data_IF_554004746604
#
_entry.id   IF_554004746604
#
_cell.length_a   1.000
_cell.length_b   1.000
_cell.length_c   1.000
_cell.angle_alpha   90.00
_cell.angle_beta   90.00
_cell.angle_gamma   90.00
#
_symmetry.space_group_name_H-M   'P 1'
#
loop_
_entity.id
_entity.type
_entity.pdbx_description
1 polymer ?
#
# COMPACT_ATOMS: atom_id res chain seq x y z
N UNK A 1 44.04 6.39 -18.09
CA UNK A 1 43.68 7.48 -18.23
C UNK A 1 42.15 7.80 -19.82
N UNK A 2 41.25 8.41 -19.04
CA UNK A 2 40.06 8.03 -20.40
C UNK A 2 40.45 8.79 -21.33
N UNK A 3 39.85 7.97 -22.52
CA UNK A 3 40.23 8.88 -24.24
C UNK A 3 39.01 9.86 -24.47
N UNK A 4 38.02 9.96 -23.38
CA UNK A 4 37.32 10.99 -23.00
C UNK A 4 36.89 11.85 -22.17
N UNK A 5 37.83 12.56 -21.45
CA UNK A 5 37.70 12.92 -20.56
C UNK A 5 36.31 13.58 -20.03
N UNK A 6 35.69 14.33 -20.73
CA UNK A 6 34.58 15.48 -20.78
C UNK A 6 33.23 14.20 -20.63
N UNK A 7 33.09 13.08 -20.40
CA UNK A 7 32.37 11.96 -20.48
C UNK A 7 32.47 11.28 -18.99
N UNK A 8 33.40 11.72 -18.11
CA UNK A 8 33.59 11.12 -16.92
C UNK A 8 32.39 11.50 -16.20
N UNK A 9 32.18 12.63 -15.87
CA UNK A 9 31.08 13.22 -15.41
C UNK A 9 30.42 12.91 -15.17
N UNK A 10 29.26 12.36 -16.79
CA UNK A 10 28.46 11.95 -16.65
C UNK A 10 27.88 10.71 -16.60
N UNK A 11 29.06 9.95 -16.89
CA UNK A 11 29.05 8.22 -16.70
C UNK A 11 29.03 8.40 -14.73
N UNK A 12 29.75 9.15 -14.20
CA UNK A 12 29.85 9.20 -12.61
C UNK A 12 27.93 9.57 -12.00
N UNK A 13 27.45 10.90 -12.75
CA UNK A 13 26.12 10.81 -12.92
C UNK A 13 25.09 10.03 -13.20
N UNK A 14 25.20 8.94 -13.78
CA UNK A 14 24.30 7.92 -14.54
C UNK A 14 24.73 7.09 -13.09
N UNK A 15 26.01 6.87 -12.83
CA UNK A 15 26.14 5.36 -11.63
C UNK A 15 25.63 6.29 -10.26
N UNK A 16 25.60 7.54 -9.72
CA UNK A 16 24.83 8.48 -9.11
C UNK A 16 23.15 7.95 -9.20
N UNK A 17 22.99 8.48 -9.97
CA UNK A 17 21.28 8.33 -10.33
C UNK A 17 20.84 6.28 -9.83
N UNK A 18 21.81 6.05 -10.47
CA UNK A 18 21.86 4.51 -10.63
C UNK A 18 21.62 3.46 -8.56
N UNK A 19 22.79 3.97 -8.42
CA UNK A 19 22.47 3.80 -6.68
C UNK A 19 21.86 4.64 -6.31
N UNK A 20 21.12 5.75 -6.10
CA UNK A 20 20.17 6.57 -5.64
C UNK A 20 18.85 5.94 -5.61
N UNK A 21 18.62 5.20 -7.00
CA UNK A 21 17.38 4.78 -7.03
C UNK A 21 17.48 3.37 -6.03
N UNK A 22 18.82 2.10 -6.48
CA UNK A 22 18.83 1.10 -5.96
C UNK A 22 18.45 1.49 -4.78
N UNK A 23 19.48 2.23 -3.81
CA UNK A 23 18.62 2.98 -2.32
C UNK A 23 17.44 2.69 -2.11
N UNK A 24 16.28 3.51 -2.89
CA UNK A 24 15.06 4.04 -2.75
C UNK A 24 14.55 2.58 -2.67
N UNK A 25 14.42 1.30 -3.88
CA UNK A 25 14.40 0.29 -3.51
C UNK A 25 14.53 -0.62 -2.77
N UNK A 26 15.74 -0.70 -2.22
CA UNK A 26 16.15 -1.34 -0.93
C UNK A 26 14.68 -0.82 0.28
N UNK A 27 14.29 0.73 0.16
CA UNK A 27 13.45 1.24 1.24
C UNK A 27 12.24 1.09 0.90
N UNK A 28 11.50 0.75 0.01
CA UNK A 28 10.61 0.15 -0.03
C UNK A 28 10.38 -1.54 -0.03
N UNK A 29 11.48 -2.35 -0.04
CA UNK A 29 11.56 -3.57 0.26
C UNK A 29 12.06 -3.61 1.79
N UNK A 30 12.55 -2.58 2.39
CA UNK A 30 12.09 -2.76 4.49
C UNK A 30 10.90 -2.38 4.76
N UNK A 31 10.36 -1.47 3.92
CA UNK A 31 8.78 -0.91 4.42
C UNK A 31 8.07 -2.29 3.77
N UNK A 32 8.03 -2.69 3.31
CA UNK A 32 7.17 -3.98 2.31
C UNK A 32 7.23 -5.12 3.70
N UNK A 33 8.39 -5.18 3.90
CA UNK A 33 9.12 -6.12 4.91
C UNK A 33 7.95 -6.28 6.59
N UNK A 34 8.53 -4.45 6.93
CA UNK A 34 7.61 -3.74 8.14
C UNK A 34 6.34 -4.03 7.94
N UNK A 35 5.57 -3.99 7.15
CA UNK A 35 4.30 -4.73 6.36
C UNK A 35 3.78 -5.62 7.14
N UNK A 36 4.08 -6.33 7.05
CA UNK A 36 4.46 -8.19 6.81
C UNK A 36 4.31 -8.41 8.19
N UNK A 37 5.46 -7.82 9.21
CA UNK A 37 5.77 -8.02 10.87
C UNK A 37 4.01 -7.10 11.13
N UNK A 38 3.58 -6.28 11.20
CA UNK A 38 2.38 -5.33 10.96
C UNK A 38 1.05 -6.23 11.12
N UNK A 39 1.60 -7.16 10.00
CA UNK A 39 0.03 -8.00 9.50
C UNK A 39 0.25 -9.44 10.24
N UNK A 40 1.18 -9.39 11.13
CA UNK A 40 1.26 -11.17 11.62
C UNK A 40 1.12 -10.23 13.52
N UNK A 41 1.35 -8.93 13.63
CA UNK A 41 1.00 -8.59 14.84
C UNK A 41 -0.58 -8.26 14.84
N UNK A 42 -1.38 -7.70 13.58
CA UNK A 42 -3.10 -7.81 13.48
C UNK A 42 -3.48 -9.02 13.20
N UNK A 43 -3.19 -9.97 12.98
CA UNK A 43 -3.38 -11.45 13.34
C UNK A 43 -4.18 -11.69 14.70
N UNK A 44 -2.76 -11.49 15.42
CA UNK A 44 -2.68 -12.18 16.58
C UNK A 44 -3.96 -11.16 17.37
N UNK A 45 -4.03 -10.00 17.33
CA UNK A 45 -5.27 -8.74 17.88
C UNK A 45 -6.59 -9.30 17.85
N UNK A 46 -6.62 -9.96 15.96
CA UNK A 46 -7.79 -9.81 15.61
C UNK A 46 -8.53 -11.86 16.16
N UNK A 47 -6.89 -12.48 16.56
CA UNK A 47 -7.07 -13.90 17.13
C UNK A 47 -7.74 -13.63 18.35
N UNK A 48 -7.54 -12.56 19.66
CA UNK A 48 -7.50 -12.28 20.36
C UNK A 48 -9.44 -11.92 20.63
N UNK A 49 -9.14 -10.89 19.73
CA UNK A 49 -10.57 -10.34 19.34
C UNK A 49 -11.71 -11.36 19.53
N UNK A 50 -11.64 -12.31 18.33
CA UNK A 50 -11.96 -13.81 17.89
C UNK A 50 -12.68 -14.26 19.35
N UNK A 51 -11.62 -15.04 20.09
CA UNK A 51 -11.45 -15.62 21.11
C UNK A 51 -12.55 -14.66 22.48
N UNK A 52 -12.27 -13.46 22.47
CA UNK A 52 -13.19 -13.05 23.43
C UNK A 52 -14.51 -12.94 23.04
N UNK A 53 -14.91 -12.86 22.07
CA UNK A 53 -16.23 -12.96 21.08
C UNK A 53 -16.73 -14.37 21.27
N UNK A 54 -16.35 -15.61 22.04
CA UNK A 54 -16.92 -16.92 22.06
C UNK A 54 -15.58 -17.94 21.20
N UNK A 55 -15.26 -17.71 19.96
CA UNK A 55 -14.59 -18.53 19.13
C UNK A 55 -13.89 -19.31 19.33
N UNK A 56 -13.02 -19.90 18.66
CA UNK A 56 -11.87 -20.55 19.24
C UNK A 56 -10.35 -20.28 18.23
N UNK A 57 -11.16 -19.89 16.71
CA UNK A 57 -10.04 -19.52 15.87
C UNK A 57 -10.62 -18.21 15.49
N UNK A 58 -9.45 -17.18 14.62
CA UNK A 58 -9.62 -16.45 13.76
C UNK A 58 -10.64 -17.07 12.58
N UNK A 59 -10.14 -17.84 12.01
CA UNK A 59 -11.04 -18.49 11.15
C UNK A 59 -12.77 -18.73 11.20
N UNK A 60 -12.87 -19.59 12.13
CA UNK A 60 -14.16 -20.14 12.85
C UNK A 60 -15.24 -18.38 12.44
N UNK A 61 -14.64 -17.31 13.23
CA UNK A 61 -14.76 -15.85 13.27
C UNK A 61 -15.49 -15.33 12.20
N UNK A 62 -14.38 -15.29 11.26
CA UNK A 62 -14.83 -15.20 9.84
C UNK A 62 -15.75 -15.54 9.71
N UNK A 63 -16.00 -16.40 9.04
CA UNK A 63 -16.34 -18.04 8.91
C UNK A 63 -18.19 -17.75 9.42
N UNK A 64 -17.97 -17.12 10.81
CA UNK A 64 -19.26 -16.46 11.26
C UNK A 64 -19.76 -15.82 10.88
N UNK A 65 -19.39 -14.46 10.44
CA UNK A 65 -19.05 -13.28 9.59
C UNK A 65 -19.98 -13.81 8.92
N UNK A 66 -19.18 -14.19 7.58
CA UNK A 66 -19.36 -14.08 6.30
C UNK A 66 -20.81 -15.22 5.70
N UNK A 67 -21.07 -15.76 7.18
CA UNK A 67 -22.90 -16.70 6.68
C UNK A 67 -23.83 -15.13 6.81
N UNK A 68 -23.37 -14.18 7.55
CA UNK A 68 -24.41 -12.97 7.21
C UNK A 68 -24.22 -12.39 6.17
N UNK A 69 -23.56 -12.42 5.08
CA UNK A 69 -23.06 -11.91 3.82
C UNK A 69 -23.88 -12.43 2.78
N UNK A 70 -24.37 -11.68 1.92
CA UNK A 70 -24.96 -12.27 0.65
C UNK A 70 -24.30 -13.52 -0.38
N UNK A 71 -24.85 -14.36 -0.90
CA UNK A 71 -23.67 -15.74 -1.60
C UNK A 71 -22.85 -14.69 -2.27
N UNK A 72 -23.26 -13.80 -2.91
CA UNK A 72 -22.65 -12.90 -4.01
C UNK A 72 -21.18 -12.30 -3.39
N UNK A 73 -21.74 -11.86 -2.16
CA UNK A 73 -20.43 -10.93 -1.46
C UNK A 73 -19.42 -12.28 -0.98
N UNK A 74 -19.95 -13.43 -0.24
CA UNK A 74 -19.57 -14.36 0.13
C UNK A 74 -18.25 -15.06 -1.04
N UNK A 75 -19.04 -14.88 -1.91
CA UNK A 75 -18.26 -15.92 -3.21
C UNK A 75 -17.28 -15.04 -3.76
N UNK A 76 -17.30 -13.52 -3.63
CA UNK A 76 -16.20 -12.16 -4.19
C UNK A 76 -15.00 -13.16 -3.14
N UNK A 77 -15.16 -12.55 -1.81
CA UNK A 77 -14.74 -12.85 -0.96
C UNK A 77 -13.58 -14.32 -0.80
N UNK A 78 -14.19 -14.94 -1.39
CA UNK A 78 -13.29 -16.49 -1.34
C UNK A 78 -12.47 -16.28 -2.29
N UNK A 79 -13.32 -16.28 -3.96
CA UNK A 79 -12.62 -15.63 -4.97
C UNK A 79 -10.97 -15.05 -4.93
N UNK A 80 -11.52 -14.00 -3.81
CA UNK A 80 -10.47 -13.34 -3.72
C UNK A 80 -9.05 -13.65 -2.71
N UNK A 81 -9.34 -14.42 -2.07
CA UNK A 81 -8.54 -15.17 -1.00
C UNK A 81 -7.83 -16.46 -1.98
N UNK A 82 -8.60 -17.05 -3.01
CA UNK A 82 -7.91 -18.05 -3.89
C UNK A 82 -7.12 -17.42 -4.68
N UNK A 83 -7.47 -16.14 -5.68
CA UNK A 83 -6.38 -15.79 -5.93
C UNK A 83 -5.17 -15.25 -5.71
N UNK A 84 -5.62 -14.56 -4.71
CA UNK A 84 -4.39 -13.91 -3.54
C UNK A 84 -3.18 -14.64 -3.55
N UNK A 85 -4.00 -16.11 -2.55
CA UNK A 85 -3.26 -16.94 -1.77
C UNK A 85 -2.00 -17.74 -2.67
N UNK A 86 -2.37 -17.69 -4.08
CA UNK A 86 -1.74 -18.45 -5.31
C UNK A 86 -0.74 -17.24 -5.80
N UNK A 87 -0.54 -16.22 -5.91
CA UNK A 87 0.12 -14.89 -6.29
C UNK A 87 1.22 -14.92 -5.39
N UNK A 88 1.52 -14.93 -4.09
CA UNK A 88 2.20 -14.71 -3.21
C UNK A 88 1.72 -14.84 -1.43
N UNK A 89 2.48 -15.45 -1.24
CA UNK A 89 2.49 -15.95 0.36
C UNK A 89 1.93 -15.10 1.18
N UNK A 90 3.16 -13.54 1.21
CA UNK A 90 2.56 -12.53 2.46
C UNK A 90 1.43 -11.77 2.25
N UNK A 91 0.64 -12.06 0.85
CA UNK A 91 -0.36 -11.15 0.64
C UNK A 91 -1.33 -12.32 0.81
N UNK A 92 -1.25 -13.54 1.20
CA UNK A 92 -2.43 -14.32 2.02
C UNK A 92 -2.26 -13.89 3.43
N UNK A 93 -1.54 -12.92 3.69
CA UNK A 93 -0.82 -12.87 5.22
C UNK A 93 -2.00 -11.30 5.37
N UNK A 94 -1.68 -10.28 4.64
CA UNK A 94 -2.36 -9.48 4.41
C UNK A 94 -3.81 -9.40 4.10
N UNK A 95 -4.42 -10.35 3.45
CA UNK A 95 -5.49 -11.02 3.04
C UNK A 95 -6.41 -11.74 4.58
N UNK A 96 -5.50 -12.23 5.23
CA UNK A 96 -6.51 -12.56 6.62
C UNK A 96 -6.25 -11.62 7.74
N UNK A 97 -5.51 -10.17 7.85
CA UNK A 97 -6.29 -9.29 8.57
C UNK A 97 -7.33 -8.41 7.75
N UNK A 98 -7.67 -8.27 6.52
CA UNK A 98 -8.72 -8.17 5.36
C UNK A 98 -9.94 -8.50 6.41
N UNK A 99 -9.66 -10.10 5.99
CA UNK A 99 -11.35 -10.94 6.05
C UNK A 99 -11.21 -10.84 7.43
N UNK A 100 -10.52 -10.89 8.63
CA UNK A 100 -10.58 -10.72 9.83
C UNK A 100 -11.36 -9.36 10.33
N UNK A 101 -10.69 -7.91 9.65
CA UNK A 101 -11.53 -6.58 10.17
C UNK A 101 -12.84 -6.70 9.70
N UNK A 102 -13.09 -7.47 8.51
CA UNK A 102 -14.35 -7.49 7.94
C UNK A 102 -15.64 -8.04 8.70
N UNK A 103 -15.11 -9.39 9.39
CA UNK A 103 -15.53 -10.26 10.29
C UNK A 103 -15.25 -9.24 11.45
N UNK A 104 -14.94 -8.44 12.05
CA UNK A 104 -15.46 -7.37 13.32
C UNK A 104 -16.34 -6.69 12.74
N UNK A 105 -16.50 -5.50 11.63
CA UNK A 105 -17.62 -4.99 10.91
C UNK A 105 -18.54 -5.82 11.01
N UNK A 106 -18.82 -6.75 10.52
CA UNK A 106 -20.04 -7.46 10.28
C UNK A 106 -20.67 -8.18 11.75
N UNK A 107 -19.40 -8.78 12.76
CA UNK A 107 -20.27 -9.01 13.75
C UNK A 107 -21.00 -8.25 14.67
N UNK A 108 -20.01 -7.11 14.91
CA UNK A 108 -20.45 -6.08 15.79
C UNK A 108 -21.38 -5.20 15.32
N UNK A 109 -22.16 -5.30 13.62
CA UNK A 109 -23.25 -4.51 13.41
C UNK A 109 -24.64 -5.32 13.76
N UNK A 110 -24.23 -6.75 14.21
CA UNK A 110 -25.71 -7.82 13.74
C UNK A 110 -26.13 -8.06 12.45
N UNK A 111 -25.00 -7.68 11.29
CA UNK A 111 -25.85 -8.28 10.23
C UNK A 111 -25.87 -7.38 8.92
N UNK A 112 -26.57 -6.12 9.44
CA UNK A 112 -26.19 -4.45 9.01
C UNK A 112 -24.38 -4.75 8.68
N UNK A 113 -24.33 -4.68 7.65
CA UNK A 113 -22.46 -3.33 7.77
C UNK A 113 -22.99 -2.55 7.95
N UNK A 114 -22.15 -2.27 9.25
CA UNK A 114 -22.37 -0.93 10.03
C UNK A 114 -21.52 0.10 9.35
N UNK A 115 -21.43 1.51 9.09
CA UNK A 115 -20.77 2.37 8.64
C UNK A 115 -19.22 2.28 9.13
N UNK A 116 -18.81 1.90 10.14
CA UNK A 116 -18.22 1.68 10.70
C UNK A 116 -17.42 0.41 10.04
N UNK A 117 -17.96 -0.65 10.18
CA UNK A 117 -17.66 -1.95 9.40
C UNK A 117 -16.98 -1.63 7.77
N UNK A 118 -18.41 -0.95 7.23
CA UNK A 118 -17.97 0.03 5.92
C UNK A 118 -16.68 0.75 5.61
N UNK A 119 -16.32 1.56 6.52
CA UNK A 119 -14.93 2.42 6.91
C UNK A 119 -14.10 1.61 6.97
N UNK A 120 -14.00 0.23 7.99
CA UNK A 120 -12.30 -0.38 8.11
C UNK A 120 -12.42 -1.11 7.05
N UNK A 121 -13.47 -1.89 6.24
CA UNK A 121 -13.44 -2.83 5.22
C UNK A 121 -12.24 -2.04 3.62
N UNK A 122 -13.39 -0.53 3.73
CA UNK A 122 -13.10 0.19 2.82
C UNK A 122 -11.24 0.84 2.97
N UNK A 123 -11.09 0.85 4.32
CA UNK A 123 -9.91 1.60 4.40
C UNK A 123 -8.95 0.00 3.92
N UNK A 124 -9.42 -0.86 4.43
CA UNK A 124 -8.13 -1.92 4.31
C UNK A 124 -8.02 -2.62 2.70
N UNK A 125 -8.83 -2.54 2.23
CA UNK A 125 -9.40 -2.46 0.40
C UNK A 125 -7.82 -1.37 0.14
N UNK A 126 -7.86 -0.54 0.23
CA UNK A 126 -7.31 0.76 -0.02
C UNK A 126 -5.88 0.26 0.23
N UNK A 127 -5.50 -0.25 1.78
CA UNK A 127 -3.89 -0.72 2.17
C UNK A 127 -3.74 -1.90 1.16
N UNK A 128 -4.30 -2.65 0.90
CA UNK A 128 -4.07 -4.18 0.51
C UNK A 128 -4.10 -4.24 -0.58
N UNK A 129 -4.59 -3.05 -1.60
CA UNK A 129 -4.60 -3.19 -2.88
C UNK A 129 -3.64 -2.23 -3.05
N UNK A 130 -2.73 -1.17 -2.50
CA UNK A 130 -1.62 -0.40 -2.35
C UNK A 130 -0.23 -1.28 -2.07
N UNK A 131 -0.90 -2.09 -1.67
CA UNK A 131 0.11 -3.29 -0.53
C UNK A 131 0.99 -3.81 -2.19
N UNK A 132 -0.29 -4.44 -2.74
CA UNK A 132 -0.48 -5.32 -3.89
C UNK A 132 0.36 -4.63 -5.02
N UNK A 133 0.13 -3.59 -5.34
CA UNK A 133 1.34 -2.36 -6.01
C UNK A 133 2.55 -2.41 -5.62
N UNK A 134 2.62 -1.88 -4.28
CA UNK A 134 4.05 -1.84 -4.32
C UNK A 134 4.66 -3.59 -3.97
N UNK A 135 4.30 -4.63 -4.19
CA UNK A 135 4.89 -5.91 -3.95
C UNK A 135 5.05 -6.35 -5.25
N UNK A 136 3.86 -5.72 -6.53
CA UNK A 136 4.34 -6.19 -7.78
C UNK A 136 5.37 -5.17 -8.48
N UNK A 137 5.58 -4.04 -7.65
CA UNK A 137 6.82 -3.19 -7.98
C UNK A 137 8.06 -3.94 -7.82
N UNK A 138 8.01 -4.51 -6.51
CA UNK A 138 9.39 -5.15 -6.17
C UNK A 138 9.55 -6.59 -6.88
N UNK A 139 8.41 -7.27 -7.61
CA UNK A 139 8.37 -7.95 -7.96
C UNK A 139 8.87 -7.94 -9.74
N UNK A 140 8.68 -6.74 -10.09
CA UNK A 140 9.22 -6.60 -11.51
C UNK A 140 10.47 -6.20 -11.35
N UNK A 141 11.07 -5.38 -10.26
CA UNK A 141 12.51 -5.10 -10.23
C UNK A 141 13.34 -6.52 -9.75
N UNK A 142 12.50 -7.36 -9.46
CA UNK A 142 13.58 -8.74 -9.10
C UNK A 142 13.41 -9.68 -10.59
N UNK A 143 12.93 -8.79 -11.61
CA UNK A 143 12.46 -9.82 -12.90
C UNK A 143 11.54 -10.73 -12.49
N UNK A 144 10.70 -10.93 -11.60
CA UNK A 144 9.91 -11.49 -11.85
C UNK A 144 8.19 -10.75 -12.61
N UNK A 145 8.19 -10.85 -13.53
CA UNK A 145 7.45 -9.74 -14.29
C UNK A 145 5.81 -10.80 -14.59
N UNK A 146 5.82 -11.39 -14.23
CA UNK A 146 4.49 -12.50 -14.23
C UNK A 146 3.72 -12.10 -13.29
N UNK A 147 4.45 -12.54 -12.00
CA UNK A 147 4.35 -12.35 -10.52
C UNK A 147 3.51 -10.75 -10.28
N UNK A 148 4.92 -9.82 -11.01
CA UNK A 148 4.43 -8.47 -10.78
C UNK A 148 2.87 -8.07 -11.75
N UNK A 149 2.60 -8.56 -13.13
CA UNK A 149 1.89 -8.20 -13.82
C UNK A 149 0.37 -8.43 -13.46
N UNK A 150 0.41 -9.76 -12.01
CA UNK A 150 -0.65 -10.43 -11.22
C UNK A 150 -1.25 -9.37 -10.31
N UNK A 151 0.04 -9.14 -9.47
CA UNK A 151 -0.48 -8.38 -8.76
C UNK A 151 -0.68 -7.15 -8.83
N UNK A 152 -0.32 -6.24 -10.05
CA UNK A 152 -0.52 -5.16 -9.89
C UNK A 152 -1.96 -4.98 -10.79
N UNK A 153 -2.42 -6.10 -11.63
CA UNK A 153 -3.77 -6.38 -11.97
C UNK A 153 -4.65 -6.12 -10.97
N UNK A 154 -4.03 -7.22 -9.93
CA UNK A 154 -5.02 -7.30 -9.07
C UNK A 154 -5.03 -6.01 -7.98
N UNK A 155 -3.79 -5.33 -7.31
CA UNK A 155 -3.69 -3.77 -7.12
C UNK A 155 -4.78 -2.95 -7.65
N UNK A 156 -4.84 -2.90 -8.99
CA UNK A 156 -5.53 -2.16 -10.17
C UNK A 156 -7.11 -2.73 -9.37
N UNK A 157 -7.60 -3.76 -9.35
CA UNK A 157 -8.94 -4.61 -9.59
C UNK A 157 -9.21 -3.94 -7.67
N UNK A 158 -8.68 -4.10 -7.01
CA UNK A 158 -9.01 -3.75 -5.44
C UNK A 158 -9.46 -2.22 -5.45
N UNK A 159 -8.42 -1.46 -6.16
CA UNK A 159 -8.49 -0.12 -5.88
C UNK A 159 -9.61 0.70 -6.88
N UNK A 160 -10.09 -0.10 -7.91
CA UNK A 160 -11.44 0.01 -9.01
C UNK A 160 -12.47 -0.18 -8.11
N UNK A 161 -12.41 -1.39 -7.73
CA UNK A 161 -13.67 -1.49 -6.64
C UNK A 161 -14.14 -0.20 -5.46
N UNK A 162 -12.99 0.06 -4.89
CA UNK A 162 -12.49 0.93 -4.08
C UNK A 162 -13.42 2.83 -4.63
N UNK A 163 -12.71 2.36 -5.83
CA UNK A 163 -13.18 3.90 -6.21
C UNK A 163 -14.65 3.88 -7.10
N UNK A 164 -15.56 3.15 -6.89
CA UNK A 164 -16.64 3.09 -7.22
C UNK A 164 -17.62 3.14 -5.62
N UNK A 165 -17.62 3.11 -4.53
CA UNK A 165 -17.96 3.59 -3.20
C UNK A 165 -18.05 4.88 -3.01
N UNK A 166 -19.16 5.96 -3.12
CA UNK A 166 -19.46 6.97 -3.07
C UNK A 166 -18.54 7.87 -2.74
N UNK A 167 -18.30 7.34 -1.17
CA UNK A 167 -17.32 8.33 -0.17
C UNK A 167 -15.91 8.12 -0.63
N UNK A 168 -15.25 7.18 -1.48
CA UNK A 168 -14.21 7.10 -1.82
C UNK A 168 -13.87 8.05 -3.22
N UNK A 169 -14.66 8.19 -3.80
CA UNK A 169 -14.45 9.12 -5.36
C UNK A 169 -13.76 10.40 -5.28
N UNK A 170 -13.81 11.12 -3.89
CA UNK A 170 -13.36 12.16 -4.12
C UNK A 170 -11.82 12.45 -4.06
N UNK A 171 -11.32 11.34 -3.46
CA UNK A 171 -9.65 11.65 -2.93
C UNK A 171 -8.96 10.57 -3.43
N UNK A 172 -9.42 9.33 -3.51
CA UNK A 172 -8.70 8.67 -4.33
C UNK A 172 -8.10 8.35 -5.67
N UNK A 173 -9.27 9.23 -6.77
CA UNK A 173 -8.91 9.37 -7.76
C UNK A 173 -7.42 9.67 -8.23
N UNK A 174 -6.56 10.84 -7.44
CA UNK A 174 -5.56 11.00 -7.76
C UNK A 174 -4.87 10.03 -7.61
N UNK A 175 -4.66 8.93 -6.44
CA UNK A 175 -4.11 7.92 -6.42
C UNK A 175 -3.79 7.04 -7.22
N UNK A 176 -5.31 7.18 -7.78
CA UNK A 176 -5.34 5.64 -8.90
C UNK A 176 -4.80 6.13 -9.80
N UNK A 177 -4.95 7.45 -10.30
CA UNK A 177 -4.44 8.02 -11.66
C UNK A 177 -3.17 7.89 -11.32
N UNK A 178 -2.60 8.54 -10.27
CA UNK A 178 -0.99 7.97 -10.15
C UNK A 178 -0.21 6.48 -10.27
N UNK A 179 -1.02 5.79 -9.90
CA UNK A 179 -1.00 4.26 -9.78
C UNK A 179 -1.34 3.83 -11.01
N UNK A 180 -2.16 3.76 -12.15
CA UNK A 180 -2.40 3.85 -13.46
C UNK A 180 -1.53 3.94 -14.14
N UNK A 181 -1.10 5.34 -13.67
CA UNK A 181 0.52 6.12 -14.64
C UNK A 181 1.57 5.15 -14.48
N UNK A 182 1.99 4.66 -12.70
CA UNK A 182 2.80 4.07 -12.26
C UNK A 182 2.91 3.08 -13.39
N UNK A 183 1.69 1.91 -13.94
CA UNK A 183 2.18 0.67 -13.90
C UNK A 183 2.74 0.86 -15.21
N UNK A 184 2.47 1.37 -16.23
CA UNK A 184 2.96 1.07 -17.38
C UNK A 184 4.17 1.65 -17.27
N UNK A 185 5.01 2.46 -16.39
CA UNK A 185 6.51 2.97 -16.42
C UNK A 185 7.64 1.89 -15.69
N UNK A 186 6.85 1.01 -14.63
CA UNK A 186 7.30 0.34 -13.62
C UNK A 186 7.62 -0.81 -14.15
N UNK A 187 6.91 -1.10 -15.47
CA UNK A 187 7.72 -2.34 -16.34
C UNK A 187 8.76 -1.91 -17.00
N UNK A 188 9.13 -0.64 -17.37
CA UNK A 188 10.26 0.27 -17.78
C UNK A 188 11.50 0.37 -17.09
N UNK A 189 11.14 0.96 -15.69
CA UNK A 189 12.21 1.22 -14.88
C UNK A 189 13.34 -0.59 -14.36
N UNK A 190 12.53 -1.28 -14.43
CA UNK A 190 13.14 -2.81 -13.92
C UNK A 190 13.81 -3.12 -15.03
N UNK A 191 14.12 -2.75 -16.58
CA UNK A 191 14.52 -3.02 -17.80
C UNK A 191 15.94 -2.26 -17.58
N UNK A 192 15.55 -0.79 -17.20
CA UNK A 192 16.39 0.78 -17.64
C UNK A 192 17.58 0.28 -16.27
N UNK A 193 17.28 0.08 -15.05
CA UNK A 193 18.58 -0.31 -14.47
C UNK A 193 20.06 -0.75 -14.95
N UNK A 194 19.04 -2.20 -15.01
CA UNK A 194 20.36 -3.01 -15.87
C UNK A 194 20.59 -2.43 -17.20
N UNK A 195 20.11 -2.14 -17.90
CA UNK A 195 20.96 -1.64 -19.50
C UNK A 195 21.22 -0.59 -18.94
N UNK A 196 21.25 0.54 -17.66
CA UNK A 196 22.09 1.86 -17.43
C UNK A 196 23.41 0.98 -17.24
N UNK A 197 23.21 0.52 -16.33
CA UNK A 197 24.75 -0.09 -15.72
C UNK A 197 25.70 -0.47 -16.84
N UNK A 198 25.08 -1.32 -17.71
CA UNK A 198 25.56 -1.90 -19.30
C UNK A 198 26.05 -0.90 -20.01
N UNK A 199 25.11 0.39 -20.20
CA UNK A 199 25.64 1.20 -21.26
C UNK A 199 26.87 2.06 -20.53
N UNK A 200 26.85 2.19 -19.05
CA UNK A 200 27.92 2.77 -18.35
C UNK A 200 29.21 1.98 -18.30
N UNK A 201 29.27 0.81 -18.80
CA UNK A 201 30.57 -0.42 -18.69
C UNK A 201 30.92 -0.40 -20.08
N UNK A 202 30.02 -0.15 -21.25
CA UNK A 202 30.21 -0.44 -22.42
C UNK A 202 30.63 0.28 -23.42
N UNK A 203 30.68 1.47 -23.29
CA UNK A 203 30.73 2.77 -24.24
C UNK A 203 32.39 4.02 -24.48
N UNK A 204 32.89 3.68 -25.72
CA UNK A 204 34.10 4.32 -26.08
C UNK A 204 33.03 4.87 -27.14
N UNK A 205 33.50 6.41 -27.04
CA UNK A 205 33.34 7.13 -28.08
C UNK A 205 32.43 8.97 -27.90
N UNK A 206 32.38 8.93 -29.08
CA UNK A 206 31.89 10.51 -29.33
C UNK A 206 30.30 10.35 -29.14
N UNK A 207 29.41 9.13 -29.28
CA UNK A 207 28.29 9.05 -29.34
C UNK A 207 27.61 8.46 -28.02
N UNK A 208 28.68 8.71 -27.26
CA UNK A 208 28.91 8.82 -25.53
C UNK A 208 27.65 9.68 -25.13
N UNK A 209 28.49 10.89 -25.49
CA UNK A 209 27.86 11.72 -25.14
C UNK A 209 25.95 12.13 -24.93
N UNK A 210 25.97 11.39 -25.74
CA UNK A 210 23.66 12.00 -26.54
C UNK A 210 22.97 10.71 -25.48
N UNK A 211 24.27 9.38 -25.33
CA UNK A 211 24.04 8.52 -24.58
C UNK A 211 23.57 8.57 -23.43
N UNK A 212 24.51 9.47 -22.69
CA UNK A 212 24.59 9.31 -21.49
C UNK A 212 23.70 10.43 -20.66
N UNK A 213 23.58 11.64 -21.87
CA UNK A 213 22.64 12.82 -21.07
C UNK A 213 21.14 12.01 -21.28
N UNK A 214 20.56 11.21 -22.66
CA UNK A 214 19.25 10.39 -22.35
C UNK A 214 19.30 9.72 -21.49
N UNK A 215 20.26 8.73 -20.85
CA UNK A 215 20.20 7.96 -19.79
C UNK A 215 20.33 8.52 -18.33
N UNK A 216 20.75 9.85 -18.34
CA UNK A 216 20.83 11.00 -17.36
C UNK A 216 19.52 11.28 -16.89
N UNK A 217 18.76 11.56 -18.31
CA UNK A 217 17.11 12.50 -17.90
C UNK A 217 16.76 10.98 -17.48
N UNK A 218 16.00 9.97 -18.09
CA UNK A 218 15.86 8.46 -17.82
C UNK A 218 15.69 8.04 -16.56
N UNK A 219 16.96 8.47 -15.80
CA UNK A 219 17.22 8.05 -14.68
C UNK A 219 16.93 9.48 -13.64
N UNK A 220 16.79 10.46 -13.45
CA UNK A 220 16.21 11.05 -13.32
C UNK A 220 14.48 10.96 -12.70
N UNK A 221 14.17 10.87 -14.16
CA UNK A 221 12.50 10.52 -13.98
C UNK A 221 12.00 9.49 -13.09
N UNK A 222 13.06 8.14 -13.53
CA UNK A 222 13.06 7.11 -12.54
C UNK A 222 12.75 7.53 -11.46
N UNK A 223 13.77 8.25 -10.65
CA UNK A 223 14.31 8.57 -9.44
C UNK A 223 13.27 9.11 -8.57
N UNK A 224 12.64 10.18 -9.60
CA UNK A 224 11.43 10.93 -9.07
C UNK A 224 10.21 9.94 -8.63
N UNK A 225 10.11 8.79 -9.60
CA UNK A 225 9.58 8.12 -9.13
C UNK A 225 9.11 7.29 -8.32
N UNK A 226 10.70 6.76 -8.30
CA UNK A 226 10.48 5.60 -7.21
C UNK A 226 10.50 6.37 -5.68
N UNK A 227 11.23 7.66 -5.73
CA UNK A 227 10.88 8.36 -4.58
C UNK A 227 9.27 8.75 -4.12
N UNK A 228 8.03 8.76 -5.02
CA UNK A 228 7.10 9.02 -4.98
C UNK A 228 6.20 7.39 -4.33
N UNK A 229 6.47 6.58 -5.08
CA UNK A 229 6.35 5.00 -4.79
C UNK A 229 6.47 4.87 -3.10
N UNK A 230 7.80 5.06 -2.77
CA UNK A 230 8.34 5.38 -1.38
C UNK A 230 7.67 6.19 -0.55
N UNK A 231 7.25 7.18 -0.75
CA UNK A 231 6.39 8.25 -0.15
C UNK A 231 4.90 7.60 0.10
N UNK A 232 4.83 7.14 -0.61
CA UNK A 232 3.09 6.27 -1.11
C UNK A 232 3.39 4.83 -0.02
N UNK A 233 4.59 4.26 -0.19
CA UNK A 233 4.46 3.12 0.77
C UNK A 233 4.38 3.23 2.48
N UNK A 234 5.43 4.78 2.73
CA UNK A 234 5.28 5.21 3.95
C UNK A 234 3.67 5.44 4.39
N UNK A 235 3.51 6.18 3.57
CA UNK A 235 1.65 6.64 3.83
C UNK A 235 0.94 5.47 4.25
N UNK A 236 1.29 4.51 3.50
CA UNK A 236 0.61 3.21 3.71
C UNK A 236 0.51 2.59 4.95
N UNK A 237 1.81 2.27 5.14
CA UNK A 237 2.35 1.73 6.77
C UNK A 237 1.91 2.53 7.46
N UNK A 238 1.84 3.90 7.95
CA UNK A 238 1.29 4.94 8.93
C UNK A 238 -0.01 4.79 8.92
N UNK A 239 -0.37 4.40 7.78
CA UNK A 239 -2.17 4.07 7.94
C UNK A 239 -2.78 3.26 8.74
N UNK A 240 -1.76 1.91 8.52
CA UNK A 240 -1.89 0.85 9.05
C UNK A 240 -1.57 0.59 10.56
N UNK A 241 -0.05 1.56 11.12
CA UNK A 241 0.26 1.58 12.40
C UNK A 241 -1.14 2.32 13.11
N UNK A 242 -1.93 3.25 12.33
CA UNK A 242 -3.19 3.97 13.17
C UNK A 242 -4.23 3.46 13.14
N UNK A 243 -4.46 2.09 11.91
CA UNK A 243 -5.57 1.59 11.91
C UNK A 243 -5.41 0.07 12.94
N UNK A 244 -4.51 -0.62 13.38
CA UNK A 244 -3.90 -1.09 14.73
C UNK A 244 -4.36 -0.30 15.73
N UNK A 245 -3.63 1.09 16.24
CA UNK A 245 -3.93 1.70 17.13
C UNK A 245 -4.99 2.08 17.74
N UNK A 246 -6.41 2.06 16.66
CA UNK A 246 -7.65 2.11 16.72
C UNK A 246 -8.46 1.20 17.24
N UNK A 247 -8.15 -0.30 16.75
CA UNK A 247 -8.64 -1.29 17.10
C UNK A 247 -8.38 -2.14 18.31
N UNK A 248 -7.04 -1.29 18.60
CA UNK A 248 -6.74 -1.96 20.13
C UNK A 248 -6.84 -0.54 21.18
N UNK A 249 -7.40 0.51 20.99
CA UNK A 249 -8.33 1.52 21.60
C UNK A 249 -9.62 0.95 21.85
N UNK A 250 -10.26 0.55 20.62
CA UNK A 250 -11.94 -0.01 20.52
C UNK A 250 -11.67 -0.93 21.73
N UNK A 251 -10.79 -2.23 21.21
CA UNK A 251 -10.56 -3.06 22.47
C UNK A 251 -10.54 -2.92 23.86
N UNK A 252 -9.89 -1.98 24.47
CA UNK A 252 -10.17 -1.56 25.41
C UNK A 252 -10.80 -0.59 26.34
N UNK A 253 -11.30 0.19 25.19
CA UNK A 253 -12.86 0.55 25.27
C UNK A 253 -14.06 -0.68 25.79
N UNK A 254 -14.02 -1.39 25.06
CA UNK A 254 -14.93 -2.56 25.37
C UNK A 254 -15.20 -3.11 26.49
N UNK A 255 -13.68 -3.25 26.77
CA UNK A 255 -13.55 -3.96 28.00
C UNK A 255 -13.75 -2.43 29.73
N UNK A 256 -13.57 -1.59 29.09
CA UNK A 256 -14.05 -0.44 30.35
C UNK A 256 -15.21 -0.31 30.33
N UNK A 257 -16.29 -0.23 29.04
CA UNK A 257 -17.62 -0.28 29.65
C UNK A 257 -18.43 -1.53 29.96
N UNK A 258 -17.64 -2.63 29.72
CA UNK A 258 -18.05 -3.78 30.63
C UNK A 258 -17.64 -4.34 31.77
N UNK A 259 -16.62 -3.04 32.33
CA UNK A 259 -16.25 -2.84 33.61
C UNK A 259 -17.13 -1.82 34.33
N UNK A 260 -17.93 -1.27 33.68
CA UNK A 260 -18.94 -0.03 34.51
C UNK A 260 -17.66 1.57 34.07
N UNK A 261 -16.40 0.93 34.12
CA UNK A 261 -15.32 2.27 33.96
C UNK A 261 -15.52 3.26 32.84
N UNK A 262 -16.63 3.29 31.82
CA UNK A 262 -16.49 3.84 30.62
C UNK A 262 -17.98 3.61 29.95
N UNK A 263 -18.73 5.06 29.59
CA UNK A 263 -19.80 4.93 28.92
C UNK A 263 -19.72 4.30 27.54
N UNK A 264 -20.48 3.72 26.94
CA UNK A 264 -20.35 3.79 25.03
C UNK A 264 -20.55 5.03 24.69
N UNK A 265 -20.99 6.04 24.63
CA UNK A 265 -20.98 7.00 24.62
C UNK A 265 -20.17 8.21 24.10
N UNK A 266 -19.25 8.26 25.43
CA UNK A 266 -18.05 8.82 26.06
C UNK A 266 -17.01 8.00 24.67
N UNK A 267 -17.07 6.62 24.62
CA UNK A 267 -16.03 5.93 23.93
C UNK A 267 -16.19 6.25 22.48
N UNK A 268 -17.62 6.22 21.97
CA UNK A 268 -17.61 6.58 20.53
C UNK A 268 -17.12 7.48 19.97
N UNK A 269 -17.18 8.94 21.11
CA UNK A 269 -16.79 10.04 20.78
C UNK A 269 -15.51 10.31 20.48
N UNK A 270 -14.90 9.44 21.53
CA UNK A 270 -13.29 9.81 21.68
C UNK A 270 -12.85 8.96 20.35
N UNK A 271 -13.34 7.05 19.83
CA UNK A 271 -13.00 7.04 18.85
C UNK A 271 -13.40 7.72 16.96
N UNK A 272 -14.27 8.62 17.78
CA UNK A 272 -14.79 8.86 15.95
C UNK A 272 -13.52 10.43 16.30
N UNK A 273 -13.17 11.36 17.17
CA UNK A 273 -11.57 11.87 17.29
C UNK A 273 -10.67 11.42 16.56
N UNK A 274 -9.93 10.37 17.23
CA UNK A 274 -8.94 9.22 16.23
C UNK A 274 -9.53 9.31 14.63
N UNK A 275 -10.66 8.87 14.00
CA UNK A 275 -11.01 9.06 12.93
C UNK A 275 -10.69 10.07 12.20
N UNK A 276 -11.24 11.44 13.18
CA UNK A 276 -10.81 12.82 12.32
C UNK A 276 -9.62 13.47 12.23
N UNK A 277 -8.62 12.62 13.00
CA UNK A 277 -7.02 12.95 13.40
C UNK A 277 -6.73 12.36 11.75
N UNK A 278 -7.03 11.27 10.90
CA UNK A 278 -7.49 10.49 9.43
C UNK A 278 -7.74 11.90 8.69
N UNK A 279 -8.89 12.28 9.12
CA UNK A 279 -9.04 13.31 8.20
C UNK A 279 -7.71 14.91 8.23
N UNK A 280 -8.03 15.27 9.00
CA UNK A 280 -6.79 15.76 9.30
C UNK A 280 -5.35 16.27 9.00
N UNK A 281 -4.62 15.03 8.81
CA UNK A 281 -3.55 14.25 7.92
C UNK A 281 -3.76 14.36 6.73
N UNK A 282 -4.96 14.38 6.25
CA UNK A 282 -5.40 14.32 4.70
C UNK A 282 -5.31 16.09 4.53
N UNK A 283 -6.28 16.52 5.20
CA UNK A 283 -6.02 17.96 5.16
C UNK A 283 -4.74 18.60 5.03
N UNK A 284 -3.51 18.51 5.83
CA UNK A 284 -2.04 18.63 5.90
C UNK A 284 -1.71 18.35 4.33
N UNK A 285 -1.95 17.12 3.63
CA UNK A 285 -1.26 17.07 2.87
C UNK A 285 -1.74 17.57 1.65
N UNK A 286 -2.71 17.57 1.45
CA UNK A 286 -3.67 18.27 0.41
C UNK A 286 -3.02 20.04 0.24
N UNK A 287 -2.75 20.22 1.24
CA UNK A 287 -2.26 22.35 1.80
C UNK A 287 -0.95 21.57 1.22
N UNK A 288 -0.29 20.71 1.68
CA UNK A 288 1.39 20.17 1.21
C UNK A 288 1.55 20.46 -0.48
N UNK A 289 0.44 19.92 -1.07
CA UNK A 289 0.41 19.20 -2.58
C UNK A 289 -0.06 20.66 -3.21
N UNK A 290 -0.69 21.37 -2.51
CA UNK A 290 -1.35 22.96 -3.27
C UNK A 290 0.41 23.56 -3.53
N UNK A 291 0.75 23.67 -2.16
CA UNK A 291 1.69 24.69 -2.11
C UNK A 291 2.91 24.15 -3.07
N UNK A 292 3.07 22.81 -2.61
CA UNK A 292 4.35 22.54 -3.93
C UNK A 292 3.73 22.62 -5.10
N UNK A 293 2.65 22.55 -5.68
CA UNK A 293 2.15 23.29 -6.85
C UNK A 293 2.37 24.36 -7.26
N UNK A 294 2.37 25.61 -6.30
CA UNK A 294 2.85 26.88 -6.69
C UNK A 294 3.71 27.22 -7.12
N UNK A 295 5.04 26.10 -6.85
CA UNK A 295 6.46 26.24 -7.16
C UNK A 295 6.65 25.59 -8.18
N UNK A 296 5.51 25.84 -9.02
CA UNK A 296 5.68 25.59 -10.55
C UNK A 296 6.58 26.85 -11.46
N UNK A 297 7.71 27.01 -11.85
CA UNK A 297 8.43 28.11 -12.64
C UNK A 297 8.26 29.41 -13.14
N UNK A 298 8.63 29.82 -12.23
CA UNK A 298 9.61 31.13 -13.28
C UNK A 298 11.37 30.82 -12.86
#
# INVERSE_FOLDING_TARGET
MSLYPDNVPRANRVQQLAADIARIQSQIKEEIEDGRVQDEKAIKVLGEIAKKSGYQTLEEYEDAAFKLLKPEERAKIENMKKEVTKLDHDMGISHIVFRGLIAVGVLLSGAKLSMLGIELATTQMLVYGLQAVLRAIYQALAGATQAAARLFTWGRYTLEALSRTPQFLKESDAILKSVQKGGNFLLAIGVLVDAGLLIAEAIKGGEQRRALREAIKTLCSHRFIAKQLQQEAHIILCFRSDSHGILTMKSKYEDWIKAGRETRESSDADLKKMYTLVDDLKAVKNEEAQSSGNLGFA
#
